data_IF_209806450295
#
_entry.id   IF_209806450295
#
_cell.length_a   1.000
_cell.length_b   1.000
_cell.length_c   1.000
_cell.angle_alpha   90.00
_cell.angle_beta   90.00
_cell.angle_gamma   90.00
#
_symmetry.space_group_name_H-M   'P 1'
#
loop_
_entity.id
_entity.type
_entity.pdbx_description
1 polymer ?
#
# COMPACT_ATOMS: atom_id res chain seq x y z
N UNK A 1 -38.45 -2.22 65.31
CA UNK A 1 -37.69 -3.09 64.76
C UNK A 1 -36.43 -3.69 65.61
N UNK A 2 -36.14 -4.89 65.46
CA UNK A 2 -35.48 -5.94 66.39
C UNK A 2 -34.37 -5.47 66.12
N UNK A 3 -32.63 -5.38 66.70
CA UNK A 3 -31.54 -5.61 66.53
C UNK A 3 -31.20 -6.55 65.58
N UNK A 4 -31.63 -7.17 65.25
CA UNK A 4 -31.35 -8.80 64.40
C UNK A 4 -32.21 -7.81 63.10
N UNK A 5 -33.26 -7.60 62.99
CA UNK A 5 -33.69 -6.79 61.76
C UNK A 5 -32.34 -5.59 61.19
N UNK A 6 -32.07 -4.73 61.81
CA UNK A 6 -31.54 -3.59 61.43
C UNK A 6 -30.35 -4.09 60.99
N UNK A 7 -29.34 -5.00 61.32
CA UNK A 7 -28.27 -6.42 61.38
C UNK A 7 -28.77 -6.65 59.67
N UNK A 8 -29.65 -7.60 59.46
CA UNK A 8 -29.79 -8.36 58.35
C UNK A 8 -29.98 -7.15 57.17
N UNK A 9 -30.68 -5.95 57.60
CA UNK A 9 -31.17 -4.82 56.22
C UNK A 9 -29.92 -4.06 56.19
N UNK A 10 -28.39 -3.96 57.20
CA UNK A 10 -27.39 -3.14 56.64
C UNK A 10 -26.48 -4.41 55.59
N UNK A 11 -26.51 -5.73 56.07
CA UNK A 11 -25.84 -6.92 55.64
C UNK A 11 -26.20 -6.77 54.27
N UNK A 12 -27.88 -6.74 53.75
CA UNK A 12 -28.10 -6.67 52.36
C UNK A 12 -27.95 -5.60 51.45
N UNK A 13 -27.61 -4.16 52.07
CA UNK A 13 -27.18 -3.12 51.19
C UNK A 13 -26.05 -3.84 50.96
N UNK A 14 -25.04 -3.98 51.90
CA UNK A 14 -23.62 -3.75 51.68
C UNK A 14 -23.63 -4.89 50.64
N UNK A 15 -23.96 -6.39 50.75
CA UNK A 15 -23.78 -7.08 49.64
C UNK A 15 -24.42 -6.47 48.42
N UNK A 16 -25.20 -6.24 48.04
CA UNK A 16 -26.23 -5.00 47.01
C UNK A 16 -25.21 -4.28 46.69
N UNK A 17 -24.60 -3.34 47.16
CA UNK A 17 -23.38 -2.23 47.27
C UNK A 17 -22.23 -2.87 46.44
N UNK A 18 -21.61 -3.97 47.04
CA UNK A 18 -20.30 -4.71 46.31
C UNK A 18 -21.05 -5.76 45.37
N UNK A 19 -22.11 -6.12 45.19
CA UNK A 19 -22.50 -7.06 43.93
C UNK A 19 -22.82 -5.80 43.00
N UNK A 20 -23.35 -4.33 42.50
CA UNK A 20 -23.25 -3.38 41.79
C UNK A 20 -22.12 -3.09 41.53
N UNK A 21 -21.00 -2.73 42.32
CA UNK A 21 -19.87 -2.14 41.97
C UNK A 21 -19.09 -3.47 41.55
N UNK A 22 -19.11 -4.65 41.91
CA UNK A 22 -18.28 -5.71 40.80
C UNK A 22 -19.04 -5.48 39.47
N UNK A 23 -20.40 -5.24 39.17
CA UNK A 23 -20.91 -5.47 38.32
C UNK A 23 -20.94 -4.36 37.27
N UNK A 24 -20.56 -3.51 37.56
CA UNK A 24 -20.22 -1.84 37.22
C UNK A 24 -18.80 -2.35 36.88
N UNK A 25 -17.86 -2.35 37.34
CA UNK A 25 -16.38 -2.83 37.36
C UNK A 25 -16.40 -4.32 36.29
N UNK A 26 -17.20 -4.87 35.94
CA UNK A 26 -17.06 -5.88 35.00
C UNK A 26 -17.63 -5.62 33.71
N UNK A 27 -18.57 -4.86 33.86
CA UNK A 27 -19.01 -4.40 32.00
C UNK A 27 -18.31 -3.23 31.92
N UNK A 28 -17.24 -2.10 32.57
CA UNK A 28 -16.31 -1.50 32.43
C UNK A 28 -14.99 -2.21 31.88
N UNK A 29 -15.42 -3.56 32.05
CA UNK A 29 -14.06 -4.14 31.25
C UNK A 29 -14.68 -5.23 29.93
N UNK A 30 -15.18 -4.93 30.06
CA UNK A 30 -15.99 -5.49 28.46
C UNK A 30 -15.73 -4.68 26.81
N UNK A 31 -14.67 -5.71 26.23
CA UNK A 31 -14.48 -4.96 25.30
C UNK A 31 -14.95 -4.13 24.50
N UNK A 32 -15.14 -3.10 23.53
CA UNK A 32 -16.08 -1.95 22.79
C UNK A 32 -16.77 -1.61 23.85
N UNK A 33 -17.01 -1.14 25.18
CA UNK A 33 -17.91 -0.90 25.61
C UNK A 33 -16.98 0.94 25.61
N UNK A 34 -15.86 1.14 26.05
CA UNK A 34 -15.08 2.56 25.91
C UNK A 34 -14.85 2.32 24.84
N UNK A 35 -14.46 3.50 23.95
CA UNK A 35 -14.02 3.48 22.60
C UNK A 35 -12.12 3.61 23.02
N UNK A 36 -11.62 2.66 21.84
CA UNK A 36 -10.30 3.16 22.14
C UNK A 36 -9.58 4.29 21.58
N UNK A 37 -9.23 5.75 22.00
CA UNK A 37 -9.18 6.74 21.71
C UNK A 37 -7.68 6.80 21.15
N UNK A 38 -7.45 7.70 20.11
CA UNK A 38 -5.96 7.59 19.58
C UNK A 38 -5.86 9.25 19.21
N UNK A 39 -4.95 9.60 19.04
CA UNK A 39 -3.87 10.89 18.40
C UNK A 39 -3.22 10.56 16.97
N UNK A 40 -2.75 11.27 16.47
CA UNK A 40 -1.27 11.19 15.77
C UNK A 40 -0.51 12.14 16.69
N UNK A 41 0.80 10.86 16.35
CA UNK A 41 1.83 11.44 16.93
C UNK A 41 3.22 12.26 16.36
N UNK A 42 4.09 11.79 16.38
CA UNK A 42 5.12 12.14 15.49
C UNK A 42 4.92 11.35 13.80
N UNK A 43 5.30 12.55 12.97
CA UNK A 43 5.23 12.72 11.19
C UNK A 43 6.15 12.75 11.11
N UNK A 44 7.02 11.87 10.20
CA UNK A 44 7.69 11.94 9.97
C UNK A 44 7.44 12.13 8.38
N UNK A 45 8.47 13.50 7.81
CA UNK A 45 8.33 14.35 6.39
C UNK A 45 8.54 13.32 5.18
N UNK A 46 9.86 12.61 5.39
CA UNK A 46 10.02 12.11 4.24
C UNK A 46 9.14 10.79 3.77
N UNK A 47 7.66 10.50 4.30
CA UNK A 47 6.35 10.26 3.82
C UNK A 47 6.25 10.76 2.56
N UNK A 48 6.06 12.09 2.64
CA UNK A 48 5.56 13.40 1.74
C UNK A 48 4.21 13.02 2.30
N UNK A 49 3.73 12.84 3.50
CA UNK A 49 2.29 13.24 3.86
C UNK A 49 2.39 14.22 5.34
N UNK A 50 1.67 15.17 5.64
CA UNK A 50 1.55 15.75 6.94
C UNK A 50 0.31 15.26 7.18
N UNK A 51 0.63 15.98 8.76
CA UNK A 51 -0.61 15.22 9.95
C UNK A 51 -1.89 15.39 9.85
N UNK A 52 -2.41 16.63 8.79
CA UNK A 52 -3.22 16.79 8.78
C UNK A 52 -4.19 15.26 7.74
N UNK A 53 -3.19 15.08 6.85
CA UNK A 53 -3.54 14.25 5.73
C UNK A 53 -3.63 12.75 7.03
N UNK A 54 -2.40 12.48 7.49
CA UNK A 54 -3.18 11.32 8.65
C UNK A 54 -3.95 11.29 9.50
N UNK A 55 -4.30 12.06 9.81
CA UNK A 55 -5.55 12.45 10.88
C UNK A 55 -6.43 11.64 9.79
N UNK A 56 -6.92 12.08 8.72
CA UNK A 56 -8.06 12.35 7.67
C UNK A 56 -7.75 10.48 7.38
N UNK A 57 -6.83 9.93 6.95
CA UNK A 57 -7.07 8.29 6.99
C UNK A 57 -7.02 7.52 8.32
N UNK A 58 -6.56 7.84 9.32
CA UNK A 58 -6.97 7.23 10.61
C UNK A 58 -8.33 7.24 10.61
N UNK A 59 -8.79 8.61 10.27
CA UNK A 59 -10.20 8.43 10.73
C UNK A 59 -11.57 8.04 9.48
N UNK A 60 -10.79 7.71 8.51
CA UNK A 60 -11.17 6.92 7.49
C UNK A 60 -11.08 5.28 7.68
N UNK A 61 -9.98 5.12 8.18
CA UNK A 61 -9.86 3.76 8.77
C UNK A 61 -10.37 3.05 10.01
N UNK A 62 -10.45 3.98 11.11
CA UNK A 62 -11.70 3.86 12.80
C UNK A 62 -12.96 3.52 11.97
N UNK A 63 -13.34 4.47 10.82
CA UNK A 63 -14.47 4.41 10.28
C UNK A 63 -15.24 3.40 10.02
N UNK A 64 -13.93 2.67 9.85
CA UNK A 64 -14.38 0.79 8.84
C UNK A 64 -15.26 0.31 10.32
N UNK A 65 -14.42 0.08 11.04
CA UNK A 65 -14.60 -0.89 12.39
C UNK A 65 -15.92 -0.13 12.94
N UNK A 66 -16.37 1.10 12.93
CA UNK A 66 -16.91 1.98 13.73
C UNK A 66 -18.40 1.59 13.07
N UNK A 67 -18.25 1.64 11.84
CA UNK A 67 -19.51 0.81 11.26
C UNK A 67 -19.80 -0.47 11.09
N UNK A 68 -18.87 -1.45 11.08
CA UNK A 68 -18.56 -2.76 11.32
C UNK A 68 -19.39 -3.00 12.99
N UNK A 69 -18.81 -2.31 13.96
CA UNK A 69 -19.85 -2.76 15.32
C UNK A 69 -21.10 -2.04 15.27
N UNK A 70 -21.24 -1.05 14.39
CA UNK A 70 -22.76 0.03 14.90
C UNK A 70 -22.50 0.72 15.89
N UNK A 71 -21.27 1.19 16.56
CA UNK A 71 -21.18 2.36 17.85
C UNK A 71 -19.80 2.85 17.58
N UNK A 72 -19.26 3.74 18.35
CA UNK A 72 -18.10 4.35 18.01
C UNK A 72 -17.28 3.58 18.98
N UNK A 73 -16.18 2.24 18.47
CA UNK A 73 -14.91 1.93 19.55
C UNK A 73 -14.07 2.44 19.12
N UNK A 74 -13.63 3.51 17.87
CA UNK A 74 -12.38 4.01 18.13
C UNK A 74 -12.43 5.52 17.57
N UNK A 75 -12.08 6.15 18.51
CA UNK A 75 -12.12 7.97 18.56
C UNK A 75 -11.21 8.61 18.07
N UNK A 76 -10.78 9.30 17.66
CA UNK A 76 -9.81 10.40 17.47
C UNK A 76 -10.05 11.64 18.50
N UNK A 77 -8.86 11.86 19.28
CA UNK A 77 -8.63 12.73 20.47
C UNK A 77 -7.14 13.16 20.10
N UNK A 78 -6.82 14.40 20.01
CA UNK A 78 -5.26 15.17 19.77
C UNK A 78 -4.15 14.59 21.60
N UNK A 79 -5.09 14.70 22.44
CA UNK A 79 -4.78 14.56 23.59
C UNK A 79 -4.45 13.12 24.00
N UNK A 80 -5.08 12.19 22.90
CA UNK A 80 -5.23 10.79 23.49
C UNK A 80 -3.43 10.18 23.70
N UNK A 81 -3.42 9.10 24.65
CA UNK A 81 -2.45 8.82 25.02
C UNK A 81 -2.36 7.79 23.87
N UNK A 82 -2.61 7.31 23.33
CA UNK A 82 -2.10 6.18 22.09
C UNK A 82 -2.37 6.59 20.77
N UNK A 83 -0.55 6.92 20.84
CA UNK A 83 -0.57 7.96 19.20
C UNK A 83 -0.14 6.80 17.94
N UNK A 84 -0.23 7.18 16.81
CA UNK A 84 -0.09 6.98 15.76
C UNK A 84 1.27 7.62 15.23
N UNK A 85 2.14 6.94 14.82
CA UNK A 85 3.36 7.58 14.20
C UNK A 85 4.00 7.18 12.86
N UNK A 86 4.23 7.73 11.91
CA UNK A 86 4.94 7.62 11.19
C UNK A 86 6.68 7.55 11.16
N UNK A 87 7.16 6.23 11.13
CA UNK A 87 9.10 6.01 11.06
C UNK A 87 9.22 5.43 10.37
N UNK A 88 9.96 6.63 9.55
CA UNK A 88 10.34 6.12 8.40
C UNK A 88 11.78 5.45 8.62
N UNK A 89 11.79 4.33 8.47
CA UNK A 89 13.09 3.42 8.51
C UNK A 89 13.47 2.62 7.17
N UNK A 90 14.27 1.76 6.86
CA UNK A 90 14.84 0.89 6.15
C UNK A 90 13.43 0.41 5.20
N UNK A 91 12.56 -0.12 5.80
CA UNK A 91 11.16 -0.26 5.06
C UNK A 91 10.65 0.25 4.58
N UNK A 92 10.39 1.17 4.68
CA UNK A 92 9.71 2.00 3.75
C UNK A 92 10.35 2.38 2.57
N UNK A 93 12.22 3.10 3.01
CA UNK A 93 13.14 3.35 1.45
C UNK A 93 12.83 2.12 0.94
N UNK A 94 12.82 0.87 1.62
CA UNK A 94 12.73 -0.79 0.13
C UNK A 94 11.14 -0.55 -0.16
N UNK A 95 10.09 -0.14 0.21
CA UNK A 95 8.74 -0.41 -0.58
C UNK A 95 8.88 0.53 -1.28
N UNK A 96 9.61 1.89 -1.31
CA UNK A 96 10.03 2.93 -2.43
C UNK A 96 10.32 2.57 -3.01
N UNK A 97 11.85 2.02 -3.25
CA UNK A 97 12.58 1.44 -4.28
C UNK A 97 11.55 0.03 -5.23
N UNK A 98 10.41 -0.89 -4.56
CA UNK A 98 10.44 -1.55 -5.24
C UNK A 98 9.21 -1.11 -5.99
N UNK A 99 8.55 0.10 -5.82
CA UNK A 99 7.23 1.21 -6.35
C UNK A 99 8.34 1.32 -7.92
N UNK A 100 9.48 1.99 -7.49
CA UNK A 100 10.32 2.65 -8.22
C UNK A 100 10.92 1.65 -9.17
N UNK A 101 10.75 0.52 -9.05
CA UNK A 101 11.70 -0.76 -10.14
C UNK A 101 10.03 -0.91 -10.59
N UNK A 102 9.19 -1.01 -10.80
CA UNK A 102 7.53 -1.54 -10.96
C UNK A 102 7.45 -0.94 -12.20
N UNK A 103 7.61 0.43 -11.62
CA UNK A 103 7.45 2.26 -12.57
C UNK A 103 8.03 1.77 -13.83
N UNK A 104 9.53 1.58 -13.68
CA UNK A 104 11.08 1.62 -14.39
C UNK A 104 10.57 0.23 -15.04
N UNK A 105 9.86 -0.68 -14.99
CA UNK A 105 9.63 -2.12 -15.29
C UNK A 105 9.03 -1.64 -16.93
N UNK A 106 7.63 -0.93 -16.33
CA UNK A 106 6.27 -0.40 -17.14
C UNK A 106 7.21 0.33 -18.31
N UNK A 107 8.12 1.35 -17.86
CA UNK A 107 8.61 2.54 -18.99
C UNK A 107 9.27 1.36 -19.75
N UNK A 108 10.09 0.32 -18.96
CA UNK A 108 10.84 -0.28 -20.46
C UNK A 108 10.57 -1.04 -20.96
N UNK A 109 9.22 -2.08 -20.60
CA UNK A 109 8.14 -2.72 -21.59
C UNK A 109 7.67 -1.55 -23.03
N UNK A 110 6.99 -0.61 -22.95
CA UNK A 110 6.89 0.44 -23.60
C UNK A 110 7.66 0.39 -24.57
N UNK A 111 8.75 1.12 -24.07
CA UNK A 111 10.00 1.36 -25.08
C UNK A 111 10.44 0.05 -25.55
N UNK A 112 10.38 -1.05 -25.09
CA UNK A 112 10.59 -2.44 -26.22
C UNK A 112 9.79 -2.15 -27.34
N UNK A 113 8.36 -2.60 -26.98
CA UNK A 113 7.18 -2.33 -27.78
C UNK A 113 7.25 -1.17 -28.92
N UNK A 114 7.85 -0.09 -28.38
CA UNK A 114 7.99 0.59 -29.59
C UNK A 114 9.03 0.72 -30.17
N UNK A 115 10.11 0.12 -30.13
CA UNK A 115 11.93 -0.63 -30.82
C UNK A 115 10.91 -1.26 -31.38
N UNK A 116 11.01 -2.49 -31.02
CA UNK A 116 9.87 -3.08 -32.22
C UNK A 116 8.86 -2.91 -33.35
N UNK A 117 7.96 -1.96 -32.66
CA UNK A 117 7.71 -1.33 -33.82
C UNK A 117 8.48 -0.75 -35.01
N UNK A 118 9.27 0.47 -34.46
CA UNK A 118 10.80 0.74 -35.41
C UNK A 118 11.66 -0.02 -36.11
N UNK A 119 11.35 -1.17 -35.27
CA UNK A 119 12.17 -2.04 -36.21
C UNK A 119 11.58 -2.95 -37.69
N UNK A 120 10.38 -2.68 -37.09
CA UNK A 120 9.32 -3.47 -38.27
C UNK A 120 9.16 -2.24 -39.55
N UNK A 121 9.24 -1.49 -38.94
CA UNK A 121 8.98 -0.13 -39.92
C UNK A 121 10.09 0.35 -40.96
N UNK A 122 11.60 -0.21 -39.74
CA UNK A 122 12.95 -0.04 -40.70
C UNK A 122 12.81 -0.92 -41.48
N UNK A 123 12.71 -2.35 -41.54
CA UNK A 123 12.66 -3.62 -42.43
C UNK A 123 12.01 -3.39 -43.65
N UNK A 124 10.46 -2.78 -42.98
CA UNK A 124 9.14 -3.06 -44.22
C UNK A 124 10.16 -1.76 -45.38
N UNK A 125 10.53 -0.47 -44.51
CA UNK A 125 11.02 0.26 -45.28
C UNK A 125 13.03 -0.01 -46.42
N UNK A 126 13.44 -1.31 -45.64
CA UNK A 126 14.78 -1.59 -46.24
C UNK A 126 14.05 -2.27 -48.01
N UNK A 127 12.84 -2.89 -47.47
CA UNK A 127 12.37 -4.23 -48.41
C UNK A 127 11.79 -3.47 -49.70
N UNK A 128 11.01 -2.73 -49.37
CA UNK A 128 10.09 -1.86 -50.73
C UNK A 128 11.98 -1.06 -51.08
N UNK A 129 12.35 -0.20 -50.63
CA UNK A 129 13.55 0.31 -51.21
C UNK A 129 14.97 -0.51 -52.09
N UNK A 130 14.93 -1.95 -51.58
CA UNK A 130 15.56 -3.02 -52.27
C UNK A 130 14.72 -3.44 -53.36
N UNK A 131 13.54 -3.49 -53.24
CA UNK A 131 12.12 -3.63 -54.15
C UNK A 131 12.82 -2.32 -55.36
N UNK A 132 12.29 -1.34 -55.07
CA UNK A 132 12.47 -0.46 -56.10
C UNK A 132 14.07 -0.24 -56.68
N UNK A 133 14.73 -0.39 -56.27
CA UNK A 133 16.89 -0.30 -56.46
C UNK A 133 16.55 -1.77 -58.02
N UNK A 134 15.82 -2.82 -57.35
CA UNK A 134 16.47 -3.98 -58.21
C UNK A 134 15.35 -3.65 -59.46
N UNK A 135 14.09 -3.33 -59.58
CA UNK A 135 13.35 -3.01 -60.75
C UNK A 135 14.04 -1.68 -61.49
N UNK A 136 14.47 -0.70 -60.50
CA UNK A 136 15.03 0.09 -62.12
C UNK A 136 16.62 -0.09 -62.73
N UNK A 137 17.46 -1.44 -61.72
CA UNK A 137 18.19 -1.79 -62.28
C UNK A 137 17.88 -2.86 -63.61
N UNK A 138 16.43 -3.74 -63.67
CA UNK A 138 16.26 -4.41 -64.60
C UNK A 138 15.94 -3.76 -65.74
N UNK A 139 15.06 -2.30 -65.59
CA UNK A 139 14.84 -1.64 -66.54
C UNK A 139 16.24 -0.71 -67.31
N UNK A 140 17.54 -1.20 -66.92
CA UNK A 140 18.86 -0.98 -67.60
C UNK A 140 19.07 0.19 -66.82
N UNK A 141 19.13 0.82 -65.20
CA UNK A 141 19.67 1.58 -64.50
C UNK A 141 18.62 3.03 -64.16
N UNK A 142 19.16 3.14 -63.17
CA UNK A 142 18.51 4.94 -62.81
C UNK A 142 18.51 5.99 -63.80
N UNK A 143 17.43 6.69 -64.07
CA UNK A 143 17.70 8.10 -65.10
C UNK A 143 18.19 9.35 -63.83
N UNK A 144 18.57 10.22 -64.20
CA UNK A 144 18.85 11.45 -62.76
C UNK A 144 17.84 12.12 -61.98
N UNK A 145 16.68 12.01 -62.51
CA UNK A 145 15.55 12.09 -61.43
C UNK A 145 15.09 10.63 -60.63
N UNK A 146 15.46 9.37 -60.63
CA UNK A 146 15.38 8.57 -59.94
C UNK A 146 16.25 7.88 -58.91
N UNK A 147 17.79 8.86 -59.48
CA UNK A 147 18.57 8.65 -59.05
C UNK A 147 18.97 9.47 -57.77
N UNK A 148 18.22 11.01 -57.69
CA UNK A 148 17.89 11.55 -57.10
C UNK A 148 17.11 11.57 -55.70
N UNK A 149 15.83 10.77 -56.63
CA UNK A 149 14.69 9.83 -55.35
C UNK A 149 14.98 8.87 -54.83
N UNK A 150 16.00 8.19 -54.86
CA UNK A 150 16.78 6.92 -54.35
C UNK A 150 17.66 7.39 -53.19
N UNK A 151 18.19 8.50 -53.48
CA UNK A 151 19.25 9.53 -52.53
C UNK A 151 18.81 9.66 -51.87
N UNK A 152 17.36 10.28 -51.88
CA UNK A 152 16.45 10.97 -50.77
C UNK A 152 16.05 10.00 -50.03
N UNK A 153 15.72 8.83 -50.42
CA UNK A 153 14.75 7.52 -49.75
C UNK A 153 15.80 6.56 -49.04
N UNK A 154 17.03 6.59 -49.69
CA UNK A 154 18.66 5.69 -48.89
C UNK A 154 18.74 7.26 -47.44
N UNK A 155 18.85 8.11 -47.64
CA UNK A 155 18.90 9.24 -46.45
C UNK A 155 17.86 9.07 -45.02
N UNK A 156 16.54 8.63 -45.82
CA UNK A 156 15.59 8.70 -44.64
C UNK A 156 15.61 7.38 -44.23
N UNK A 157 16.04 6.39 -44.85
CA UNK A 157 16.55 5.36 -44.36
C UNK A 157 17.72 5.48 -43.25
N UNK A 158 18.48 6.23 -43.41
CA UNK A 158 19.66 6.10 -42.91
C UNK A 158 19.47 6.96 -41.57
N UNK A 159 18.46 7.73 -42.03
CA UNK A 159 17.64 8.78 -40.63
C UNK A 159 17.45 7.86 -39.59
N UNK A 160 15.82 7.11 -40.11
CA UNK A 160 15.35 5.80 -39.20
C UNK A 160 16.00 4.62 -38.84
N UNK A 161 17.45 4.67 -38.90
CA UNK A 161 18.85 3.65 -38.65
C UNK A 161 19.18 4.09 -37.61
N UNK A 162 19.60 5.15 -37.95
CA UNK A 162 19.99 6.13 -36.56
C UNK A 162 19.55 6.35 -35.51
N UNK A 163 18.17 6.51 -35.91
CA UNK A 163 17.19 6.60 -34.86
C UNK A 163 16.76 5.06 -34.08
N UNK A 164 16.92 4.68 -34.93
CA UNK A 164 16.40 2.38 -33.99
C UNK A 164 17.61 2.52 -32.98
N UNK A 165 19.13 2.39 -33.49
CA UNK A 165 20.17 2.09 -32.95
C UNK A 165 20.36 3.42 -31.64
N UNK A 166 20.02 4.71 -31.60
CA UNK A 166 19.97 5.63 -30.79
C UNK A 166 18.96 5.10 -29.50
N UNK A 167 17.69 4.61 -30.04
CA UNK A 167 17.01 3.85 -29.12
C UNK A 167 17.11 2.50 -28.63
N UNK A 168 18.09 1.82 -29.38
CA UNK A 168 18.54 0.24 -28.56
C UNK A 168 19.31 1.15 -27.49
N UNK A 169 20.08 1.57 -27.94
CA UNK A 169 21.45 2.32 -26.76
C UNK A 169 21.34 2.46 -25.68
N UNK A 170 19.69 3.55 -25.86
CA UNK A 170 18.96 4.28 -24.79
C UNK A 170 18.09 3.05 -23.84
N UNK A 171 17.12 2.24 -24.58
CA UNK A 171 17.16 0.96 -24.10
C UNK A 171 17.77 0.03 -22.95
N UNK A 172 19.28 0.07 -23.54
CA UNK A 172 19.67 -1.13 -22.99
C UNK A 172 20.62 -0.27 -22.06
N UNK A 173 20.75 0.97 -21.78
CA UNK A 173 21.01 2.05 -20.69
C UNK A 173 20.05 1.58 -19.70
N UNK A 174 18.68 2.13 -20.02
CA UNK A 174 17.37 1.81 -18.85
C UNK A 174 17.54 0.75 -18.19
N UNK A 175 17.73 -0.64 -18.86
CA UNK A 175 17.38 -1.71 -18.35
C UNK A 175 18.96 -2.21 -17.72
N UNK A 176 19.85 -1.40 -17.96
CA UNK A 176 21.09 -1.14 -17.10
C UNK A 176 21.11 -1.06 -16.16
N UNK A 177 20.09 0.28 -15.63
CA UNK A 177 19.95 0.92 -14.46
C UNK A 177 18.71 0.09 -13.68
N UNK A 178 17.84 -0.17 -14.27
CA UNK A 178 16.89 -1.57 -14.06
C UNK A 178 17.53 -2.30 -13.38
N UNK A 179 18.79 -3.05 -13.93
CA UNK A 179 18.99 -3.99 -13.05
C UNK A 179 19.53 -4.12 -12.18
N UNK A 180 20.61 -2.69 -12.11
CA UNK A 180 20.97 -1.94 -10.74
C UNK A 180 20.38 -2.23 -9.70
N UNK A 181 19.01 -1.40 -10.14
CA UNK A 181 17.89 -1.38 -8.29
C UNK A 181 17.32 -2.11 -8.04
N UNK A 182 17.21 -3.24 -9.42
CA UNK A 182 16.64 -4.95 -8.25
C UNK A 182 17.40 -5.34 -7.97
N UNK A 183 19.36 -5.32 -8.18
CA UNK A 183 19.89 -5.71 -7.33
C UNK A 183 19.88 -5.48 -5.94
N UNK A 184 20.15 -4.08 -5.75
CA UNK A 184 19.58 -3.30 -4.69
C UNK A 184 18.91 -4.06 -3.68
N UNK A 185 17.52 -3.92 -4.59
CA UNK A 185 16.29 -4.37 -3.31
C UNK A 185 16.25 -6.12 -3.48
N UNK A 186 16.97 -6.92 -4.11
CA UNK A 186 17.43 -7.71 -3.81
C UNK A 186 18.19 -8.19 -2.46
N UNK A 187 18.86 -7.05 -2.44
CA UNK A 187 19.62 -7.03 -0.90
C UNK A 187 18.61 -7.46 0.00
N UNK A 188 17.65 -6.42 0.03
CA UNK A 188 16.65 -6.28 0.98
C UNK A 188 15.50 -7.76 1.05
N UNK A 189 15.54 -8.18 0.17
CA UNK A 189 14.47 -9.40 -0.19
C UNK A 189 15.17 -10.77 0.99
N UNK A 190 14.17 -10.85 1.84
CA UNK A 190 14.66 -11.86 3.03
C UNK A 190 13.78 -11.36 4.96
N UNK A 191 12.82 -10.13 4.40
CA UNK A 191 12.86 -9.38 5.51
C UNK A 191 11.40 -9.64 5.92
N UNK A 192 10.87 -9.75 6.87
CA UNK A 192 9.12 -9.87 7.31
C UNK A 192 8.63 -8.31 6.85
N UNK A 193 7.57 -8.45 5.52
CA UNK A 193 6.94 -7.20 5.43
C UNK A 193 6.00 -6.91 6.92
N UNK A 194 6.77 -5.80 7.38
CA UNK A 194 5.92 -5.31 8.56
C UNK A 194 5.27 -4.09 8.67
N UNK A 195 4.16 -3.80 7.85
CA UNK A 195 4.21 -2.29 7.25
C UNK A 195 3.57 -1.07 8.32
N UNK A 196 2.58 -1.98 9.29
CA UNK A 196 2.34 -1.13 10.39
C UNK A 196 2.79 -2.22 11.97
N UNK A 197 2.76 -1.64 12.92
CA UNK A 197 2.57 -2.50 14.41
C UNK A 197 1.90 -1.86 14.98
N UNK A 198 0.75 -2.13 16.05
CA UNK A 198 0.91 -1.89 17.24
C UNK A 198 1.25 -2.35 18.43
N UNK A 199 1.62 -1.50 19.18
CA UNK A 199 2.63 -2.03 20.24
C UNK A 199 2.07 -1.89 21.65
N UNK A 200 1.53 -2.53 22.86
CA UNK A 200 1.40 -2.27 24.03
C UNK A 200 2.89 -2.65 25.08
N UNK A 201 3.48 -1.76 25.56
CA UNK A 201 4.22 -2.01 26.64
C UNK A 201 4.35 -1.26 27.59
N UNK A 202 5.54 -1.44 28.91
CA UNK A 202 5.46 -0.51 29.65
C UNK A 202 6.03 0.78 29.65
N UNK A 203 6.41 1.49 28.11
CA UNK A 203 5.75 2.80 27.78
C UNK A 203 4.78 3.41 27.26
N UNK A 204 3.72 2.55 27.09
CA UNK A 204 2.59 3.12 27.15
C UNK A 204 2.14 1.93 25.72
N UNK A 205 0.89 2.65 24.99
CA UNK A 205 0.44 2.20 23.92
C UNK A 205 0.45 2.59 22.72
N UNK A 206 0.84 2.14 21.07
CA UNK A 206 0.86 3.18 19.95
C UNK A 206 0.73 2.11 18.94
N UNK A 207 0.57 3.20 18.01
CA UNK A 207 0.56 2.33 16.34
C UNK A 207 2.24 3.12 15.89
N UNK A 208 2.72 2.11 15.30
CA UNK A 208 3.49 2.51 14.80
C UNK A 208 3.40 2.22 12.72
N UNK A 209 3.39 3.15 11.49
CA UNK A 209 3.35 2.89 11.08
C UNK A 209 5.14 3.19 9.89
N UNK A 210 5.51 1.93 8.84
CA UNK A 210 6.58 1.74 9.14
C UNK A 210 6.56 1.95 6.93
N UNK A 211 5.80 1.55 6.44
CA UNK A 211 5.78 1.48 5.04
C UNK A 211 4.55 1.56 4.51
N UNK A 212 4.42 2.61 3.67
CA UNK A 212 3.16 2.27 2.20
C UNK A 212 3.39 3.13 1.33
N UNK A 213 2.55 2.77 -0.19
CA UNK A 213 2.26 3.18 -1.27
C UNK A 213 0.55 3.95 -1.31
N UNK A 214 0.76 4.87 -1.64
CA UNK A 214 -0.54 5.71 -1.45
C UNK A 214 -1.55 5.59 -0.57
N UNK A 215 -2.29 6.06 -0.41
CA UNK A 215 -3.68 6.30 0.52
C UNK A 215 -4.32 5.28 1.07
N UNK A 216 -4.38 4.15 -0.43
CA UNK A 216 -5.00 3.01 0.22
C UNK A 216 -4.98 2.38 0.38
N UNK A 217 -3.62 1.69 0.60
CA UNK A 217 -2.23 1.28 1.23
C UNK A 217 -2.45 1.76 2.79
N UNK A 218 -2.07 2.58 2.82
CA UNK A 218 -1.89 3.69 4.06
C UNK A 218 -3.38 3.16 5.27
N UNK A 219 -4.64 3.60 5.14
CA UNK A 219 -5.97 3.24 5.21
C UNK A 219 -5.93 1.84 5.77
N UNK A 220 -5.26 1.08 4.33
CA UNK A 220 -5.46 -0.79 5.08
C UNK A 220 -4.71 -0.53 6.00
N UNK A 221 -3.40 -0.62 6.07
CA UNK A 221 -2.02 -1.07 7.26
C UNK A 221 -3.11 0.03 9.02
N UNK A 222 -3.69 1.04 8.42
CA UNK A 222 -4.45 1.80 9.85
C UNK A 222 -5.66 1.00 10.21
N UNK A 223 -6.19 0.52 9.29
CA UNK A 223 -7.25 -0.55 9.46
C UNK A 223 -6.95 -1.16 9.84
N UNK A 224 -5.91 -2.17 9.86
CA UNK A 224 -5.19 -3.81 10.36
C UNK A 224 -5.19 -3.46 12.06
N UNK A 225 -3.80 -2.39 12.10
CA UNK A 225 -3.47 -2.07 13.57
C UNK A 225 -4.52 -1.66 14.23
N UNK A 226 -5.84 -0.76 13.81
CA UNK A 226 -6.70 -0.18 14.24
C UNK A 226 -7.53 -1.57 15.25
N UNK A 227 -7.69 -3.10 14.26
CA UNK A 227 -7.88 -3.97 14.52
C UNK A 227 -7.16 -4.87 15.55
N UNK A 228 -5.93 -4.54 15.45
CA UNK A 228 -4.94 -5.11 17.09
C UNK A 228 -5.81 -4.21 18.28
N UNK A 229 -5.84 -3.01 17.83
CA UNK A 229 -5.87 -1.72 18.81
C UNK A 229 -7.57 -2.33 19.38
N UNK A 230 -8.03 -2.65 19.15
CA UNK A 230 -9.67 -2.92 19.06
C UNK A 230 -9.37 -4.39 20.76
N UNK A 231 -8.42 -5.35 20.15
CA UNK A 231 -8.39 -6.43 20.25
C UNK A 231 -8.07 -7.48 19.40
N UNK A 232 -8.59 -7.52 17.88
CA UNK A 232 -8.86 -8.61 17.09
C UNK A 232 -7.18 -9.03 16.86
N UNK A 233 -7.25 -10.37 16.72
CA UNK A 233 -6.07 -11.17 16.25
C UNK A 233 -6.01 -11.34 14.67
N UNK A 234 -5.01 -11.87 14.59
CA UNK A 234 -4.56 -12.32 12.92
C UNK A 234 -5.87 -13.54 12.46
N UNK A 235 -6.17 -13.60 11.42
CA UNK A 235 -7.02 -14.61 11.12
C UNK A 235 -6.32 -14.80 9.60
N UNK A 236 -7.27 -16.25 9.07
CA UNK A 236 -6.70 -17.01 8.36
C UNK A 236 -6.93 -16.58 6.81
N UNK A 237 -8.28 -15.77 6.57
CA UNK A 237 -9.19 -15.23 5.67
C UNK A 237 -7.76 -14.03 4.66
N UNK A 238 -7.49 -14.71 3.78
CA UNK A 238 -6.33 -13.71 2.62
C UNK A 238 -6.69 -12.21 1.87
N UNK A 239 -8.06 -12.50 2.34
CA UNK A 239 -9.21 -11.28 2.08
C UNK A 239 -9.59 -10.02 2.87
N UNK A 240 -9.38 -10.90 4.49
CA UNK A 240 -9.75 -10.04 5.59
C UNK A 240 -8.71 -9.12 5.65
N UNK A 241 -9.28 -7.52 6.35
CA UNK A 241 -8.38 -6.68 7.06
C UNK A 241 -7.27 -7.76 7.97
N UNK A 242 -7.99 -8.27 8.91
CA UNK A 242 -6.87 -8.65 9.83
C UNK A 242 -6.15 -9.72 9.20
N UNK A 243 -6.23 -10.28 7.88
CA UNK A 243 -5.18 -11.26 7.41
C UNK A 243 -3.76 -10.38 7.95
N UNK A 244 -2.59 -11.75 8.14
CA UNK A 244 -1.45 -11.04 8.76
C UNK A 244 -0.43 -10.71 7.47
N UNK A 245 -0.66 -10.67 6.37
CA UNK A 245 -0.32 -10.63 5.23
C UNK A 245 -1.37 -9.39 3.71
N UNK A 246 -0.18 -7.98 3.93
CA UNK A 246 -1.57 -7.14 3.16
C UNK A 246 -1.37 -7.65 1.99
N UNK A 247 -1.77 -8.59 1.45
CA UNK A 247 -2.25 -9.07 0.03
C UNK A 247 -2.97 -8.61 -1.35
N UNK A 248 -4.33 -8.31 -0.12
CA UNK A 248 -5.42 -7.88 -0.75
C UNK A 248 -6.11 -6.31 -1.16
N UNK A 249 -5.06 -5.38 -0.45
CA UNK A 249 -5.82 -3.97 -1.02
C UNK A 249 -7.20 -3.78 -0.14
N UNK A 250 -8.01 -4.77 0.52
CA UNK A 250 -8.68 -4.69 0.77
C UNK A 250 -9.43 -3.97 2.13
N UNK A 251 -10.22 -2.49 1.86
CA UNK A 251 -10.59 -2.11 3.30
C UNK A 251 -12.24 -2.51 3.68
N UNK A 252 -12.78 -3.51 2.61
CA UNK A 252 -13.84 -4.18 3.69
C UNK A 252 -14.00 -5.06 4.57
N UNK A 253 -14.49 -4.87 5.40
CA UNK A 253 -14.35 -6.46 6.70
C UNK A 253 -14.64 -7.78 6.08
N UNK A 254 -14.02 -8.63 6.10
CA UNK A 254 -15.21 -10.40 5.68
C UNK A 254 -15.77 -10.71 7.06
N UNK A 255 -16.02 -11.90 6.07
CA UNK A 255 -17.47 -12.43 7.72
C UNK A 255 -15.84 -13.05 8.60
N UNK A 256 -15.08 -13.32 8.10
CA UNK A 256 -14.32 -13.57 9.36
C UNK A 256 -13.81 -12.44 10.39
N UNK A 257 -13.82 -11.01 9.72
CA UNK A 257 -12.95 -9.93 10.45
C UNK A 257 -14.47 -9.78 11.57
N UNK A 258 -15.75 -9.78 10.65
CA UNK A 258 -17.30 -9.20 11.44
C UNK A 258 -17.38 -10.65 12.25
N UNK A 259 -16.71 -11.65 11.95
CA UNK A 259 -17.19 -12.89 13.21
C UNK A 259 -15.91 -12.38 14.66
N UNK A 260 -15.10 -12.28 14.26
CA UNK A 260 -14.08 -11.59 15.16
C UNK A 260 -14.63 -10.73 16.05
N UNK A 261 -14.94 -9.73 15.36
CA UNK A 261 -15.28 -8.45 15.92
C UNK A 261 -16.83 -8.80 16.93
N UNK A 262 -17.44 -9.67 16.43
CA UNK A 262 -18.70 -9.77 17.19
C UNK A 262 -18.54 -10.30 18.15
N UNK A 263 -17.69 -11.36 18.30
CA UNK A 263 -16.89 -12.45 19.45
C UNK A 263 -16.72 -11.81 20.77
N UNK A 264 -16.26 -10.65 20.32
CA UNK A 264 -15.20 -9.83 20.93
C UNK A 264 -15.55 -8.66 21.37
N UNK A 265 -16.67 -7.58 21.21
CA UNK A 265 -17.27 -7.23 21.47
C UNK A 265 -18.80 -7.29 22.13
N UNK A 266 -19.36 -8.91 22.07
CA UNK A 266 -19.96 -9.35 22.66
C UNK A 266 -21.89 -8.91 22.45
N UNK A 267 -21.84 -8.80 20.75
CA UNK A 267 -22.83 -8.60 20.26
C UNK A 267 -23.87 -10.06 19.70
#
# INVERSE_FOLDING_TARGET
MSSDGIRWLVLIVVVAAAGVGLYTRYQDTRPCTQPVVYAIGAVDARFGIGSAALIADAKAAAAIWNTAAKKTILAYDPEAAMKINLVYDEREATAKLGHQIALKQAEADTARAALETLQDKLTAAQKIYNEKVRDINAQGGAIPREAKALAAERQSLQTLSNSVKSKIEAYNASIAALNAEVAAFNQSAGRTFEQGQYVRDASGTRINIFEFIGTDQLKRVLAHEFGHAIGLGHNDDPKAIMFAKNESGNLVPTSADLSALGTLCGS
#
